data_IF_738607533594
#
_entry.id   IF_738607533594
#
_cell.length_a   1.000
_cell.length_b   1.000
_cell.length_c   1.000
_cell.angle_alpha   90.00
_cell.angle_beta   90.00
_cell.angle_gamma   90.00
#
_symmetry.space_group_name_H-M   'P 1'
#
loop_
_entity.id
_entity.type
_entity.pdbx_description
1 polymer ?
#
# COMPACT_ATOMS: atom_id res chain seq x y z
N UNK A 1 9.77 35.55 44.74
CA UNK A 1 10.38 36.90 44.15
C UNK A 1 9.40 37.77 43.53
N UNK A 2 9.77 39.14 43.63
CA UNK A 2 8.49 40.07 43.10
C UNK A 2 8.91 39.64 41.60
N UNK A 3 7.00 39.59 41.16
CA UNK A 3 7.01 40.19 39.08
C UNK A 3 8.18 40.87 38.18
N UNK A 4 8.17 42.30 38.98
CA UNK A 4 9.17 43.23 38.00
C UNK A 4 10.78 43.02 38.49
N UNK A 5 11.08 42.07 39.26
CA UNK A 5 12.28 41.43 39.56
C UNK A 5 12.40 40.43 38.36
N UNK A 6 11.94 39.37 38.72
CA UNK A 6 11.38 38.20 37.23
C UNK A 6 11.61 38.75 36.10
N UNK A 7 10.68 39.36 35.50
CA UNK A 7 10.67 40.07 34.57
C UNK A 7 12.08 40.68 34.14
N UNK A 8 12.51 41.18 34.90
CA UNK A 8 14.14 42.39 34.51
C UNK A 8 15.21 41.20 34.77
N UNK A 9 14.98 40.05 35.34
CA UNK A 9 16.00 39.10 35.07
C UNK A 9 16.67 38.31 33.85
N UNK A 10 15.22 38.23 33.55
CA UNK A 10 14.65 36.77 32.50
C UNK A 10 14.38 37.62 30.74
N UNK A 11 13.99 38.85 30.57
CA UNK A 11 12.97 39.96 29.32
C UNK A 11 14.20 39.31 28.21
N UNK A 12 15.79 39.91 28.73
CA UNK A 12 16.58 39.89 27.56
C UNK A 12 16.83 38.47 27.01
N UNK A 13 16.87 37.46 27.17
CA UNK A 13 16.66 35.94 26.80
C UNK A 13 15.24 35.39 26.35
N UNK A 14 13.79 36.01 26.56
CA UNK A 14 12.61 35.81 26.16
C UNK A 14 12.61 37.04 24.55
N UNK A 15 12.94 37.98 24.70
CA UNK A 15 13.08 39.26 23.84
C UNK A 15 14.41 38.24 22.27
N UNK A 16 15.30 37.33 22.95
CA UNK A 16 16.39 36.29 22.16
C UNK A 16 15.11 35.78 21.01
N UNK A 17 15.08 34.92 22.28
CA UNK A 17 14.15 33.88 21.92
C UNK A 17 12.68 34.06 20.75
N UNK A 18 12.12 35.15 21.42
CA UNK A 18 10.86 35.86 20.31
C UNK A 18 11.76 36.25 18.84
N UNK A 19 12.63 36.78 19.00
CA UNK A 19 13.23 37.36 17.56
C UNK A 19 13.88 36.17 16.93
N UNK A 20 14.46 34.97 17.01
CA UNK A 20 14.26 33.34 16.58
C UNK A 20 12.82 32.83 16.47
N UNK A 21 12.14 33.13 16.90
CA UNK A 21 10.69 32.38 16.87
C UNK A 21 10.55 33.45 15.70
N UNK A 22 10.39 34.36 15.74
CA UNK A 22 9.68 35.46 14.38
C UNK A 22 10.32 35.78 13.15
N UNK A 23 11.75 35.48 13.52
CA UNK A 23 12.97 35.57 12.34
C UNK A 23 12.98 34.32 11.68
N UNK A 24 12.60 33.78 10.19
CA UNK A 24 13.37 32.44 9.72
C UNK A 24 14.70 32.43 9.72
N UNK A 25 15.52 32.60 11.12
CA UNK A 25 16.90 32.64 11.47
C UNK A 25 17.04 30.82 11.36
N UNK A 26 18.26 30.46 10.94
CA UNK A 26 18.70 29.49 11.28
C UNK A 26 19.48 29.13 12.23
N UNK A 27 18.82 29.02 13.32
CA UNK A 27 19.06 28.36 14.64
C UNK A 27 19.20 27.05 14.56
N UNK A 28 20.13 26.60 15.69
CA UNK A 28 20.42 24.98 15.60
C UNK A 28 19.03 24.41 16.50
N UNK A 29 18.90 23.11 15.84
CA UNK A 29 17.64 22.23 16.72
C UNK A 29 18.01 22.28 18.27
N UNK A 30 19.07 22.04 18.76
CA UNK A 30 19.54 21.83 19.91
C UNK A 30 19.48 23.30 20.41
N UNK A 31 19.72 24.28 20.04
CA UNK A 31 20.06 25.80 20.66
C UNK A 31 18.09 26.20 20.76
N UNK A 32 17.85 25.95 19.81
CA UNK A 32 15.95 26.01 19.97
C UNK A 32 15.28 25.32 21.27
N UNK A 33 16.08 24.13 21.41
CA UNK A 33 15.04 22.90 21.96
C UNK A 33 15.20 23.82 23.58
N UNK A 34 16.91 23.98 23.73
CA UNK A 34 17.21 24.71 25.07
C UNK A 34 16.57 25.87 25.44
N UNK A 35 16.29 27.15 24.52
CA UNK A 35 15.51 28.12 24.74
C UNK A 35 13.80 27.54 25.12
N UNK A 36 13.24 26.80 24.17
CA UNK A 36 12.27 26.39 24.35
C UNK A 36 12.10 25.69 26.16
N UNK A 37 12.87 24.88 26.46
CA UNK A 37 12.52 24.27 27.83
C UNK A 37 12.56 25.55 28.88
N UNK A 38 13.90 26.49 28.39
CA UNK A 38 14.04 27.80 29.25
C UNK A 38 12.70 28.43 29.49
N UNK A 39 12.01 28.81 28.68
CA UNK A 39 10.74 29.83 28.38
C UNK A 39 9.59 28.78 29.02
N UNK A 40 9.42 27.47 28.79
CA UNK A 40 8.81 26.65 29.23
C UNK A 40 8.53 26.75 30.82
N UNK A 41 9.92 26.49 31.41
CA UNK A 41 10.20 26.84 32.67
C UNK A 41 9.57 27.92 33.40
N UNK A 42 10.21 29.03 32.60
CA UNK A 42 9.85 30.16 33.01
C UNK A 42 7.92 30.55 32.98
N UNK A 43 7.41 29.84 31.94
CA UNK A 43 5.97 30.06 32.48
C UNK A 43 4.92 29.06 32.82
N UNK A 44 6.03 27.69 33.49
CA UNK A 44 5.48 27.11 34.75
C UNK A 44 5.35 28.22 36.28
N UNK A 45 6.45 28.30 36.36
CA UNK A 45 6.64 29.07 37.40
C UNK A 45 6.08 30.76 37.96
N UNK A 46 6.37 31.60 36.13
CA UNK A 46 5.21 32.76 35.80
C UNK A 46 3.00 32.57 36.24
N UNK A 47 2.97 30.39 35.74
CA UNK A 47 1.44 30.41 36.15
C UNK A 47 1.30 30.37 37.63
N UNK A 48 2.57 30.12 38.48
CA UNK A 48 2.47 29.60 39.74
C UNK A 48 2.39 30.99 40.56
N UNK A 49 2.91 31.51 40.51
CA UNK A 49 3.57 32.57 40.68
C UNK A 49 2.89 34.00 41.06
N UNK A 50 2.43 34.08 39.59
CA UNK A 50 1.85 35.22 38.53
C UNK A 50 0.65 34.97 37.89
N UNK A 51 -0.62 34.00 38.38
CA UNK A 51 -1.60 33.77 37.55
C UNK A 51 -2.60 34.59 36.67
N UNK A 52 -2.20 35.78 37.03
CA UNK A 52 -3.21 36.99 36.59
C UNK A 52 -2.32 38.12 35.93
N UNK A 53 -1.53 37.79 35.67
CA UNK A 53 -0.46 39.12 35.71
C UNK A 53 -0.10 38.89 33.67
N UNK A 54 0.41 40.27 32.64
CA UNK A 54 0.72 39.69 31.46
C UNK A 54 1.83 39.11 31.56
N UNK A 55 3.00 38.82 32.41
CA UNK A 55 3.81 38.56 32.06
C UNK A 55 3.79 36.66 31.63
N UNK A 56 2.88 36.15 32.18
CA UNK A 56 1.71 34.57 32.24
C UNK A 56 1.48 34.69 30.93
N UNK A 57 0.77 35.48 30.32
CA UNK A 57 0.15 35.54 29.09
C UNK A 57 1.10 35.81 28.24
N UNK A 58 2.12 36.72 28.04
CA UNK A 58 3.47 36.87 27.44
C UNK A 58 4.02 35.40 26.98
N UNK A 59 4.67 35.05 28.37
CA UNK A 59 4.96 33.69 28.02
C UNK A 59 4.08 32.64 27.34
N UNK A 60 3.03 32.19 27.85
CA UNK A 60 2.36 31.30 27.64
C UNK A 60 2.04 31.65 25.86
N UNK A 61 1.59 32.92 24.85
CA UNK A 61 1.79 33.30 23.55
C UNK A 61 3.21 32.63 22.86
N UNK A 62 4.51 33.04 23.59
CA UNK A 62 5.68 33.13 23.18
C UNK A 62 6.29 31.07 23.22
N UNK A 63 5.69 30.44 24.27
CA UNK A 63 5.70 29.41 23.93
C UNK A 63 4.65 28.56 23.16
N UNK A 64 4.05 28.73 22.59
CA UNK A 64 2.80 28.44 21.87
C UNK A 64 3.48 28.47 20.59
N UNK A 65 3.58 30.01 20.18
CA UNK A 65 4.49 29.94 19.31
C UNK A 65 5.33 29.53 18.47
N UNK A 66 6.63 29.11 19.72
CA UNK A 66 7.44 28.24 19.72
C UNK A 66 7.48 26.98 19.35
N UNK A 67 6.37 26.69 19.82
CA UNK A 67 6.09 24.92 20.01
C UNK A 67 5.74 24.49 18.52
N UNK A 68 4.49 25.77 17.59
CA UNK A 68 3.72 25.49 16.63
C UNK A 68 5.32 25.56 15.45
N UNK A 69 6.65 26.52 15.99
CA UNK A 69 7.81 26.69 14.98
C UNK A 69 8.42 25.36 14.66
N UNK A 70 8.60 24.60 16.04
CA UNK A 70 9.29 23.52 16.67
C UNK A 70 8.42 21.90 15.61
N UNK A 71 7.19 22.16 16.04
CA UNK A 71 6.57 20.97 15.59
C UNK A 71 5.86 21.31 14.22
N UNK A 72 5.98 22.49 13.49
CA UNK A 72 5.40 22.88 11.93
C UNK A 72 5.95 22.05 11.29
N UNK A 73 5.24 21.02 10.72
CA UNK A 73 5.71 19.81 9.99
C UNK A 73 6.11 20.65 8.78
N UNK A 74 7.06 19.94 8.43
CA UNK A 74 8.09 20.08 7.43
C UNK A 74 7.17 20.27 6.26
N UNK A 75 7.06 21.56 5.40
CA UNK A 75 6.12 21.24 3.77
C UNK A 75 6.86 19.89 3.18
N UNK A 76 6.18 18.64 3.07
CA UNK A 76 6.49 17.88 2.04
C UNK A 76 7.23 18.19 1.20
N UNK A 77 8.29 17.44 1.05
CA UNK A 77 8.69 17.78 -0.48
C UNK A 77 8.07 17.64 -1.41
N UNK A 78 8.14 18.33 -3.33
CA UNK A 78 7.58 17.52 -4.06
C UNK A 78 8.29 16.06 -4.54
N UNK A 79 9.04 15.86 -4.05
CA UNK A 79 9.87 13.81 -4.12
C UNK A 79 8.88 13.21 -3.01
N UNK A 80 8.41 13.28 -2.35
CA UNK A 80 7.88 12.72 -1.17
C UNK A 80 7.05 11.42 -1.76
N UNK A 81 6.22 11.70 -3.06
CA UNK A 81 5.21 10.05 -3.89
C UNK A 81 7.03 9.28 -4.05
N UNK A 82 7.37 9.77 -4.83
CA UNK A 82 9.09 9.00 -5.12
C UNK A 82 10.12 8.34 -4.39
N UNK A 83 9.50 8.94 -3.32
CA UNK A 83 10.62 8.58 -1.85
C UNK A 83 9.67 7.08 -1.57
N UNK A 84 8.62 7.75 -0.93
CA UNK A 84 7.49 6.59 -1.15
C UNK A 84 7.82 5.65 -1.55
N UNK A 85 7.82 5.29 -2.78
CA UNK A 85 7.63 4.15 -3.89
C UNK A 85 8.97 3.57 -4.21
N UNK A 86 9.87 4.25 -3.64
CA UNK A 86 11.31 3.92 -3.93
C UNK A 86 12.26 3.71 -2.65
N UNK A 87 12.17 3.91 -1.33
CA UNK A 87 12.76 3.66 -0.63
C UNK A 87 11.73 3.32 1.03
N UNK A 88 10.80 4.07 1.07
CA UNK A 88 10.17 3.76 2.66
C UNK A 88 9.37 2.77 2.23
N UNK A 89 8.62 2.48 1.24
CA UNK A 89 7.75 1.27 1.03
C UNK A 89 8.44 -0.03 1.22
N UNK A 90 9.88 -0.09 0.39
CA UNK A 90 10.22 -1.67 0.28
C UNK A 90 11.01 -1.91 1.17
N UNK A 91 11.21 -1.25 2.06
CA UNK A 91 11.61 -1.13 3.10
C UNK A 91 11.15 -1.59 4.03
N UNK A 92 9.75 -1.08 4.17
CA UNK A 92 8.88 -0.87 5.34
C UNK A 92 7.98 -2.99 5.03
N UNK A 93 8.26 -3.09 3.49
CA UNK A 93 7.41 -4.08 2.92
C UNK A 93 8.32 -5.44 3.52
N UNK A 94 9.81 -4.94 4.07
CA UNK A 94 10.28 -6.45 3.89
C UNK A 94 9.36 -7.21 5.40
N UNK A 95 9.08 -6.44 6.33
CA UNK A 95 8.54 -6.93 7.40
C UNK A 95 7.32 -7.98 7.04
N UNK A 96 6.91 -7.85 5.76
CA UNK A 96 5.47 -8.23 5.51
C UNK A 96 5.79 -9.79 4.43
N UNK A 97 6.37 -10.28 4.38
CA UNK A 97 7.35 -11.36 3.62
C UNK A 97 6.24 -12.55 3.52
N UNK A 98 5.88 -12.62 4.82
CA UNK A 98 5.55 -14.07 5.54
C UNK A 98 4.14 -14.17 4.90
N UNK A 99 3.27 -12.88 4.78
CA UNK A 99 2.34 -12.12 4.91
C UNK A 99 1.43 -12.50 3.19
N UNK A 100 2.89 -11.97 2.55
CA UNK A 100 2.90 -11.81 0.93
C UNK A 100 2.95 -13.52 0.63
N UNK A 101 3.71 -14.46 1.32
CA UNK A 101 3.52 -15.46 1.15
C UNK A 101 2.72 -16.68 1.53
N UNK A 102 2.04 -16.46 2.69
CA UNK A 102 0.68 -17.70 2.84
C UNK A 102 -0.29 -16.85 2.10
N UNK A 103 -0.72 -15.64 1.67
CA UNK A 103 -1.10 -15.08 0.61
C UNK A 103 -1.32 -15.63 -0.78
N UNK A 104 0.02 -15.68 -1.11
CA UNK A 104 0.19 -16.30 -2.32
C UNK A 104 0.14 -17.79 -2.45
N UNK A 105 0.29 -18.63 -1.46
CA UNK A 105 0.16 -20.21 -0.68
C UNK A 105 -1.41 -20.15 -1.31
N UNK A 106 -2.24 -19.54 -0.37
CA UNK A 106 -3.56 -19.85 -0.27
C UNK A 106 -4.05 -19.42 -1.85
N UNK A 107 -3.32 -18.39 -2.68
CA UNK A 107 -4.17 -18.39 -3.77
C UNK A 107 -3.99 -19.22 -4.72
N UNK A 108 -2.50 -19.38 -4.83
CA UNK A 108 -1.89 -20.82 -5.88
C UNK A 108 -3.18 -22.41 -5.00
N UNK A 109 -3.32 -22.24 -4.11
CA UNK A 109 -4.38 -23.60 -3.53
C UNK A 109 -5.58 -23.44 -4.05
N UNK A 110 -6.09 -22.28 -4.19
CA UNK A 110 -7.67 -22.37 -4.23
C UNK A 110 -7.52 -22.07 -5.77
N UNK A 111 -6.39 -21.63 -6.68
CA UNK A 111 -6.42 -21.89 -8.08
C UNK A 111 -6.92 -23.26 -8.74
N UNK A 112 -5.55 -24.29 -8.16
CA UNK A 112 -5.73 -25.40 -8.21
C UNK A 112 -6.85 -25.84 -7.70
N UNK A 113 -7.74 -26.00 -6.65
CA UNK A 113 -8.64 -26.02 -6.45
C UNK A 113 -10.08 -25.86 -7.31
N UNK A 114 -9.83 -24.70 -7.84
CA UNK A 114 -10.71 -24.27 -8.84
C UNK A 114 -10.55 -25.26 -10.52
N UNK A 115 -9.17 -25.53 -10.92
CA UNK A 115 -8.74 -25.67 -11.62
C UNK A 115 -9.49 -27.22 -11.86
N UNK A 116 -9.34 -28.36 -11.08
CA UNK A 116 -9.63 -29.46 -10.30
C UNK A 116 -11.24 -29.46 -10.63
N UNK A 117 -11.61 -28.98 -9.77
CA UNK A 117 -13.18 -28.53 -9.68
C UNK A 117 -13.81 -28.46 -11.24
N UNK A 118 -13.36 -27.52 -11.78
CA UNK A 118 -13.94 -27.46 -12.85
C UNK A 118 -13.83 -28.79 -14.04
N UNK A 119 -12.64 -29.31 -14.08
CA UNK A 119 -11.99 -31.05 -14.49
C UNK A 119 -13.07 -32.20 -13.89
N UNK A 120 -14.01 -31.86 -13.10
CA UNK A 120 -14.11 -33.08 -12.36
C UNK A 120 -15.75 -32.44 -12.20
N UNK A 121 -16.60 -31.64 -12.50
CA UNK A 121 -17.88 -31.26 -12.58
C UNK A 121 -18.22 -29.71 -13.88
N UNK A 122 -18.81 -30.24 -14.85
CA UNK A 122 -19.20 -29.15 -15.90
C UNK A 122 -19.92 -27.66 -15.68
N UNK A 123 -20.58 -28.29 -14.32
CA UNK A 123 -21.88 -27.50 -14.02
C UNK A 123 -20.94 -26.42 -13.22
N UNK A 124 -20.34 -26.89 -12.45
CA UNK A 124 -18.81 -26.05 -11.65
C UNK A 124 -18.31 -24.63 -12.48
N UNK A 125 -18.24 -24.84 -13.69
CA UNK A 125 -17.67 -23.59 -14.69
C UNK A 125 -18.73 -22.34 -14.61
N UNK A 126 -19.85 -23.51 -15.10
CA UNK A 126 -21.05 -22.22 -14.63
C UNK A 126 -21.31 -21.91 -14.03
N UNK A 127 -21.80 -22.31 -12.71
CA UNK A 127 -21.67 -21.73 -11.22
C UNK A 127 -20.55 -20.38 -10.94
N UNK A 128 -19.44 -20.75 -10.93
CA UNK A 128 -18.42 -19.57 -11.04
C UNK A 128 -18.31 -18.63 -11.95
N UNK A 129 -18.58 -18.85 -12.81
CA UNK A 129 -18.28 -17.49 -14.12
C UNK A 129 -19.80 -17.25 -14.77
N UNK A 130 -21.04 -17.80 -14.37
CA UNK A 130 -22.40 -17.63 -14.67
C UNK A 130 -22.36 -17.77 -15.93
N UNK A 131 -23.42 -18.46 -16.41
CA UNK A 131 -24.02 -18.29 -17.62
C UNK A 131 -24.07 -18.47 -19.43
N UNK A 132 -24.47 -16.54 -18.52
CA UNK A 132 -24.57 -15.78 -19.26
C UNK A 132 -22.68 -15.69 -19.98
N UNK A 133 -22.21 -15.31 -19.59
CA UNK A 133 -20.67 -15.77 -19.50
C UNK A 133 -20.00 -16.46 -20.44
N UNK A 134 -20.21 -18.27 -19.88
CA UNK A 134 -20.16 -19.59 -20.59
C UNK A 134 -20.61 -19.20 -21.96
N UNK A 135 -21.85 -19.21 -21.95
CA UNK A 135 -22.88 -19.15 -23.20
C UNK A 135 -21.66 -18.42 -24.42
N UNK A 136 -21.69 -16.73 -23.92
CA UNK A 136 -20.96 -15.91 -24.40
C UNK A 136 -19.61 -16.04 -25.06
N UNK A 137 -18.99 -17.00 -24.30
CA UNK A 137 -17.27 -17.35 -24.73
C UNK A 137 -17.47 -18.99 -25.76
N UNK A 138 -18.45 -19.56 -25.09
CA UNK A 138 -18.86 -20.79 -26.16
C UNK A 138 -19.10 -20.56 -27.62
N UNK A 139 -20.06 -19.34 -27.96
CA UNK A 139 -20.44 -18.61 -29.18
C UNK A 139 -19.51 -18.16 -29.63
N UNK A 140 -18.53 -17.10 -29.27
CA UNK A 140 -17.34 -16.61 -29.91
C UNK A 140 -16.36 -17.62 -30.37
N UNK A 141 -16.19 -18.30 -29.55
CA UNK A 141 -15.13 -19.85 -30.24
C UNK A 141 -16.07 -20.47 -31.37
N UNK A 142 -17.07 -20.65 -31.51
CA UNK A 142 -17.82 -21.10 -32.65
C UNK A 142 -17.40 -20.21 -33.78
N UNK A 143 -17.75 -19.16 -33.68
CA UNK A 143 -17.36 -17.81 -34.06
C UNK A 143 -15.88 -18.00 -34.91
N UNK A 144 -14.69 -18.36 -34.47
CA UNK A 144 -13.59 -18.00 -34.53
C UNK A 144 -12.55 -17.02 -33.58
N UNK A 145 -13.62 -16.67 -32.67
CA UNK A 145 -12.99 -15.57 -31.83
C UNK A 145 -12.88 -15.71 -30.71
N UNK A 146 -12.47 -16.68 -29.75
CA UNK A 146 -12.61 -16.44 -28.90
C UNK A 146 -12.43 -15.97 -27.64
N UNK A 147 -11.59 -14.46 -28.03
CA UNK A 147 -10.93 -13.24 -26.95
C UNK A 147 -11.69 -12.41 -27.66
N UNK A 148 -13.16 -12.42 -28.33
CA UNK A 148 -13.89 -11.77 -28.82
C UNK A 148 -14.41 -10.52 -27.50
N UNK A 149 -14.47 -10.95 -26.13
CA UNK A 149 -15.01 -10.32 -25.39
C UNK A 149 -13.85 -9.30 -25.06
N UNK A 150 -12.78 -8.86 -25.07
CA UNK A 150 -12.05 -7.93 -24.92
C UNK A 150 -12.31 -6.70 -25.84
N UNK A 151 -12.78 -6.92 -27.47
CA UNK A 151 -13.22 -6.46 -28.72
C UNK A 151 -14.50 -5.34 -28.49
N UNK A 152 -15.19 -6.15 -27.25
CA UNK A 152 -17.08 -5.48 -27.45
C UNK A 152 -16.99 -4.31 -26.52
N UNK A 153 -16.11 -3.81 -25.66
CA UNK A 153 -16.08 -1.94 -25.21
C UNK A 153 -15.42 -1.35 -25.72
N UNK A 154 -15.38 -0.01 -25.58
CA UNK A 154 -14.25 1.08 -26.34
C UNK A 154 -12.79 0.93 -25.25
N UNK A 155 -11.61 1.17 -25.85
CA UNK A 155 -10.36 1.07 -25.22
C UNK A 155 -10.50 1.66 -23.72
N UNK A 156 -11.24 2.92 -23.93
CA UNK A 156 -11.01 3.80 -22.59
C UNK A 156 -11.68 3.18 -21.71
N UNK A 157 -12.99 2.82 -22.31
CA UNK A 157 -14.02 2.59 -21.03
C UNK A 157 -13.66 0.98 -20.23
N UNK A 158 -13.00 -0.10 -21.39
CA UNK A 158 -12.50 -1.09 -20.52
C UNK A 158 -11.27 -0.79 -19.66
N UNK A 159 -10.23 0.26 -19.94
CA UNK A 159 -9.26 0.56 -18.72
C UNK A 159 -9.59 1.33 -17.67
N UNK A 160 -10.55 2.00 -17.69
CA UNK A 160 -11.20 2.67 -16.93
C UNK A 160 -11.97 1.68 -15.27
N UNK A 161 -13.10 0.89 -16.58
CA UNK A 161 -13.64 -0.14 -16.01
C UNK A 161 -13.11 -0.63 -15.06
N UNK A 162 -12.34 -2.07 -15.80
CA UNK A 162 -11.04 -2.89 -15.32
C UNK A 162 -10.27 -2.32 -14.08
N UNK A 163 -9.24 -1.18 -14.56
CA UNK A 163 -8.83 -0.52 -13.44
C UNK A 163 -9.69 -0.37 -11.89
N UNK A 164 -10.50 0.33 -11.87
CA UNK A 164 -11.69 1.00 -10.87
C UNK A 164 -12.13 -0.65 -10.09
N UNK A 165 -12.25 -1.82 -10.64
CA UNK A 165 -12.75 -2.75 -10.15
C UNK A 165 -11.67 -3.33 -9.65
N UNK A 166 -10.60 -3.26 -9.92
CA UNK A 166 -9.14 -4.37 -9.63
C UNK A 166 -9.14 -3.21 -8.26
N UNK A 167 -8.79 -2.33 -8.28
CA UNK A 167 -8.73 -1.12 -7.39
C UNK A 167 -9.89 -1.71 -6.15
N UNK A 168 -11.12 -1.84 -6.37
CA UNK A 168 -12.19 -2.05 -5.34
C UNK A 168 -11.90 -3.60 -5.11
N UNK A 169 -11.57 -4.20 -5.80
CA UNK A 169 -11.26 -5.71 -5.28
C UNK A 169 -10.51 -5.58 -4.30
N UNK A 170 -9.04 -5.09 -4.65
CA UNK A 170 -7.74 -4.81 -3.26
C UNK A 170 -8.44 -4.38 -2.26
N UNK A 171 -9.05 -3.31 -2.77
CA UNK A 171 -9.68 -2.03 -1.39
C UNK A 171 -10.61 -3.16 -0.33
N UNK A 172 -11.53 -4.33 -0.66
CA UNK A 172 -12.42 -5.32 -0.59
C UNK A 172 -11.82 -6.36 0.44
N UNK A 173 -10.53 -6.45 -0.39
CA UNK A 173 -9.24 -7.73 0.70
C UNK A 173 -9.06 -7.14 1.26
N UNK A 174 -8.37 -5.68 1.59
CA UNK A 174 -7.59 -5.16 2.56
C UNK A 174 -8.80 -4.67 4.06
N UNK A 175 -10.04 -4.45 3.56
CA UNK A 175 -10.90 -3.91 4.83
C UNK A 175 -11.59 -5.28 5.44
N UNK A 176 -11.54 -6.17 4.26
CA UNK A 176 -12.17 -7.49 4.78
C UNK A 176 -11.27 -8.11 6.27
N UNK A 177 -9.78 -7.95 5.62
CA UNK A 177 -8.93 -8.09 7.06
C UNK A 177 -9.20 -7.69 8.60
N UNK A 178 -10.19 -7.13 8.58
CA UNK A 178 -11.08 -6.98 9.89
C UNK A 178 -11.97 -7.52 10.54
N UNK A 179 -12.04 -8.68 9.58
CA UNK A 179 -12.32 -9.95 10.48
C UNK A 179 -11.44 -11.25 10.37
N UNK A 180 -10.40 -10.89 11.28
CA UNK A 180 -9.06 -11.78 12.27
C UNK A 180 -8.28 -12.16 10.41
N UNK A 181 -8.81 -11.45 9.28
CA UNK A 181 -8.36 -12.14 8.14
C UNK A 181 -8.92 -13.20 7.46
N UNK A 182 -9.94 -13.78 7.94
CA UNK A 182 -11.11 -14.74 7.12
C UNK A 182 -11.20 -13.97 6.23
N UNK A 183 -12.03 -12.73 6.36
CA UNK A 183 -12.60 -11.74 5.13
C UNK A 183 -11.92 -12.19 3.71
N UNK A 184 -10.40 -11.61 3.96
CA UNK A 184 -9.45 -11.72 3.03
C UNK A 184 -9.18 -13.16 2.57
N UNK A 185 -8.91 -14.04 2.99
CA UNK A 185 -8.89 -15.29 2.42
C UNK A 185 -9.75 -16.06 1.89
N UNK A 186 -11.25 -15.50 2.15
CA UNK A 186 -12.70 -15.47 1.17
C UNK A 186 -12.39 -14.68 -0.19
N UNK A 187 -12.17 -13.72 0.07
CA UNK A 187 -11.66 -12.73 -1.35
C UNK A 187 -10.58 -13.47 -1.70
N UNK A 188 -9.53 -13.86 -1.32
CA UNK A 188 -8.56 -14.18 -2.00
C UNK A 188 -9.03 -15.72 -2.94
N UNK A 189 -9.05 -16.85 -1.95
CA UNK A 189 -10.10 -18.10 -2.77
C UNK A 189 -11.28 -17.76 -3.75
N UNK A 190 -12.42 -17.16 -3.50
CA UNK A 190 -12.91 -16.57 -4.76
C UNK A 190 -12.22 -16.09 -6.06
N UNK A 191 -11.54 -15.16 -5.92
CA UNK A 191 -10.95 -14.50 -7.07
C UNK A 191 -10.02 -16.06 -7.65
N UNK A 192 -8.78 -17.07 -6.61
CA UNK A 192 -8.41 -17.99 -7.33
C UNK A 192 -9.08 -18.65 -7.67
N UNK A 193 -10.02 -19.24 -7.34
CA UNK A 193 -11.41 -20.43 -7.72
C UNK A 193 -11.31 -19.82 -9.36
N UNK A 194 -12.29 -18.67 -9.22
CA UNK A 194 -12.48 -17.95 -10.53
C UNK A 194 -11.13 -18.66 -11.82
N UNK A 195 -9.89 -17.73 -10.74
CA UNK A 195 -9.35 -17.88 -12.27
C UNK A 195 -8.60 -19.24 -12.82
N UNK A 196 -8.63 -20.65 -11.86
CA UNK A 196 -8.34 -21.81 -11.85
C UNK A 196 -9.61 -22.41 -12.91
N UNK A 197 -10.97 -22.12 -12.49
CA UNK A 197 -11.85 -22.38 -13.19
C UNK A 197 -12.11 -22.02 -14.75
N UNK A 198 -11.72 -20.51 -14.85
CA UNK A 198 -11.14 -20.15 -15.90
C UNK A 198 -10.52 -20.44 -16.93
N UNK A 199 -8.86 -20.76 -16.41
CA UNK A 199 -7.74 -21.94 -17.05
C UNK A 199 -8.35 -23.13 -17.90
N UNK A 200 -9.10 -23.58 -16.63
CA UNK A 200 -9.46 -25.08 -17.31
C UNK A 200 -10.86 -25.02 -18.24
N UNK A 201 -11.40 -24.01 -18.27
CA UNK A 201 -12.77 -24.28 -19.35
C UNK A 201 -11.80 -23.76 -20.54
N UNK A 202 -10.82 -22.84 -21.05
CA UNK A 202 -10.60 -22.64 -21.97
C UNK A 202 -9.26 -24.25 -22.08
N UNK A 203 -8.66 -25.15 -21.28
CA UNK A 203 -8.02 -26.00 -21.69
C UNK A 203 -8.92 -27.26 -21.96
N UNK A 204 -9.90 -26.96 -22.01
CA UNK A 204 -11.37 -28.48 -21.87
C UNK A 204 -11.46 -28.08 -23.79
N UNK A 205 -11.85 -26.71 -23.87
CA UNK A 205 -12.23 -26.10 -25.46
C UNK A 205 -10.45 -26.38 -26.20
N UNK A 206 -9.57 -26.97 -26.06
CA UNK A 206 -8.04 -26.54 -26.99
C UNK A 206 -7.63 -25.75 -26.85
N UNK A 207 -8.36 -24.68 -25.82
CA UNK A 207 -7.70 -23.24 -26.36
C UNK A 207 -6.94 -22.86 -24.95
N UNK A 208 -5.95 -23.51 -24.63
CA UNK A 208 -5.02 -22.82 -23.94
C UNK A 208 -4.27 -21.83 -23.55
N UNK A 209 -3.21 -22.56 -24.53
CA UNK A 209 -2.34 -21.46 -25.07
C UNK A 209 -2.61 -20.38 -25.30
N UNK A 210 -3.54 -20.37 -26.11
CA UNK A 210 -4.25 -19.47 -26.75
C UNK A 210 -4.79 -18.02 -25.61
N UNK A 211 -5.88 -18.92 -24.63
CA UNK A 211 -6.26 -18.03 -23.72
C UNK A 211 -5.64 -17.63 -22.77
N UNK A 212 -4.34 -18.20 -22.55
CA UNK A 212 -2.94 -18.08 -21.80
C UNK A 212 -2.00 -16.53 -21.73
N UNK A 213 -1.71 -16.94 -23.34
CA UNK A 213 -1.14 -15.80 -24.00
C UNK A 213 -1.53 -14.95 -24.02
N UNK A 214 -2.89 -14.87 -24.41
CA UNK A 214 -3.55 -13.37 -24.29
C UNK A 214 -4.02 -12.80 -22.96
N UNK A 215 -4.71 -13.06 -22.06
CA UNK A 215 -4.87 -13.12 -20.45
C UNK A 215 -3.49 -12.88 -19.64
N UNK A 216 -2.62 -13.99 -19.82
CA UNK A 216 -1.60 -13.24 -18.91
C UNK A 216 -0.97 -11.98 -19.36
N UNK A 217 -0.65 -11.16 -20.52
CA UNK A 217 -0.30 -10.17 -20.86
C UNK A 217 -0.84 -8.69 -19.76
N UNK A 218 -2.04 -8.76 -19.10
CA UNK A 218 -2.07 -8.14 -17.75
C UNK A 218 -2.40 -9.30 -17.10
N UNK A 219 -2.78 -9.89 -16.89
CA UNK A 219 -3.09 -10.97 -15.55
C UNK A 219 -1.74 -11.21 -14.68
N UNK A 220 -0.79 -10.92 -15.36
CA UNK A 220 0.56 -11.39 -14.72
C UNK A 220 0.58 -10.79 -13.49
N UNK A 221 0.63 -9.50 -14.07
CA UNK A 221 0.67 -8.09 -12.86
C UNK A 221 -0.57 -8.14 -11.89
N UNK A 222 -2.05 -8.09 -12.76
CA UNK A 222 -3.13 -8.11 -11.91
C UNK A 222 -3.13 -8.93 -10.69
N UNK A 223 -3.02 -10.18 -11.06
CA UNK A 223 -3.19 -11.56 -10.11
C UNK A 223 -1.95 -11.43 -8.96
N UNK A 224 -0.66 -10.89 -9.33
CA UNK A 224 0.16 -10.79 -8.33
C UNK A 224 -0.03 -9.78 -7.14
N UNK A 225 -0.66 -8.36 -8.11
CA UNK A 225 -1.17 -7.29 -7.21
C UNK A 225 -2.37 -7.72 -6.57
N UNK A 226 -3.27 -8.38 -6.66
CA UNK A 226 -4.75 -8.71 -5.55
C UNK A 226 -3.95 -9.93 -4.42
N UNK A 227 -2.79 -10.66 -5.05
CA UNK A 227 -2.09 -11.68 -3.88
C UNK A 227 -1.54 -10.33 -3.01
N UNK A 228 -0.88 -9.32 -3.88
CA UNK A 228 -0.39 -8.26 -2.66
C UNK A 228 -1.78 -7.54 -1.68
N UNK A 229 -2.39 -7.25 -2.08
CA UNK A 229 -3.70 -6.84 -1.41
C UNK A 229 -4.09 -7.84 -0.69
N UNK A 230 -4.33 -9.36 -0.92
CA UNK A 230 -4.37 -10.03 0.32
C UNK A 230 -3.53 -9.86 1.30
N UNK A 231 -2.11 -9.60 1.34
CA UNK A 231 -1.16 -9.57 2.03
C UNK A 231 -1.63 -8.56 3.06
N UNK A 232 -2.19 -7.38 2.61
CA UNK A 232 -2.42 -5.95 3.14
C UNK A 232 -3.34 -6.30 4.38
N UNK A 233 -4.60 -7.28 3.62
CA UNK A 233 -5.98 -7.90 4.60
C UNK A 233 -5.21 -8.78 5.85
N UNK A 234 -4.26 -9.39 5.22
CA UNK A 234 -3.49 -10.60 6.00
C UNK A 234 -2.79 -9.73 7.33
N UNK A 235 -2.23 -8.57 7.03
CA UNK A 235 -1.62 -7.97 7.88
C UNK A 235 -2.77 -7.09 8.88
N UNK A 236 -3.90 -6.68 8.52
CA UNK A 236 -4.87 -6.19 9.62
C UNK A 236 -4.93 -7.28 10.07
N UNK A 237 -5.78 -8.85 9.95
CA UNK A 237 -5.46 -9.34 10.69
C UNK A 237 -4.70 -10.06 12.37
N UNK A 238 -3.39 -9.80 11.49
CA UNK A 238 -2.68 -10.17 12.33
C UNK A 238 -2.31 -9.39 13.31
N UNK A 239 -2.72 -7.74 12.93
CA UNK A 239 -2.52 -6.86 14.18
C UNK A 239 -3.35 -7.33 15.32
N UNK A 240 -4.54 -7.88 14.83
CA UNK A 240 -5.57 -8.18 15.61
C UNK A 240 -5.59 -9.37 16.40
N UNK A 241 -5.35 -10.31 16.07
CA UNK A 241 -4.83 -11.67 16.27
C UNK A 241 -3.64 -11.78 17.14
N UNK A 242 -2.58 -11.00 16.84
CA UNK A 242 -1.32 -10.94 17.38
C UNK A 242 -1.00 -9.74 17.88
N UNK A 243 -1.16 -8.86 19.21
CA UNK A 243 -1.00 -7.65 19.27
C UNK A 243 0.20 -7.83 20.34
N UNK A 244 0.98 -8.68 20.47
CA UNK A 244 2.33 -8.75 21.27
C UNK A 244 2.53 -8.37 22.37
N UNK A 245 3.19 -7.10 22.74
CA UNK A 245 3.42 -5.82 23.47
C UNK A 245 2.37 -4.34 23.36
N UNK A 246 1.41 -4.24 22.35
CA UNK A 246 0.51 -3.13 22.36
C UNK A 246 -0.58 -3.65 22.44
N UNK A 247 -1.22 -2.52 23.07
CA UNK A 247 -2.91 -2.96 23.44
C UNK A 247 -3.44 -3.26 22.07
N UNK A 248 -4.63 -4.05 22.29
CA UNK A 248 -5.21 -4.48 21.53
C UNK A 248 -5.55 -3.20 19.86
N UNK A 249 -5.86 -2.43 20.44
CA UNK A 249 -6.30 -0.91 19.72
C UNK A 249 -5.35 -0.57 19.13
N UNK A 250 -4.10 0.03 19.35
CA UNK A 250 -2.91 -0.31 19.33
C UNK A 250 -2.29 -0.42 17.84
N UNK A 251 -2.24 -1.83 18.66
CA UNK A 251 -2.13 -2.85 17.40
C UNK A 251 -3.02 -2.72 16.24
N UNK A 252 -3.97 -2.74 16.22
CA UNK A 252 -5.05 -2.79 15.63
C UNK A 252 -5.16 -1.37 14.40
N UNK A 253 -4.65 -0.47 15.29
CA UNK A 253 -4.49 0.53 14.45
C UNK A 253 -3.02 0.71 13.29
N UNK A 254 -1.98 0.01 14.21
CA UNK A 254 -0.82 0.04 13.42
C UNK A 254 -1.28 -1.23 12.14
N UNK A 255 -1.52 -1.96 12.47
CA UNK A 255 -2.18 -3.25 11.32
C UNK A 255 -3.07 -2.73 10.24
N UNK A 256 -3.82 -1.81 10.02
CA UNK A 256 -4.99 -1.11 9.37
C UNK A 256 -3.94 0.20 8.29
N UNK A 257 -2.86 0.96 9.19
CA UNK A 257 -1.76 1.88 8.74
C UNK A 257 -0.92 1.25 7.90
N UNK A 258 -0.67 -0.27 8.54
CA UNK A 258 0.31 -0.78 7.48
C UNK A 258 -0.38 -1.65 6.28
N UNK A 259 -1.61 -1.74 6.74
CA UNK A 259 -2.19 -2.72 5.45
C UNK A 259 -2.59 -1.44 4.24
N UNK A 260 -3.17 -0.08 4.93
CA UNK A 260 -3.00 0.94 3.78
C UNK A 260 -2.13 0.96 3.15
N UNK A 261 -0.75 1.03 3.16
CA UNK A 261 0.52 1.21 2.50
C UNK A 261 0.83 0.38 2.01
N UNK A 262 0.55 -0.69 1.88
CA UNK A 262 0.23 -2.02 0.67
C UNK A 262 -0.84 -1.79 -0.24
N UNK A 263 -1.65 -1.60 0.58
CA UNK A 263 -2.55 -1.12 -0.85
C UNK A 263 -2.35 -0.30 -1.80
N UNK A 264 -2.07 0.82 -1.12
CA UNK A 264 -2.29 2.30 -1.86
C UNK A 264 -0.47 2.12 -3.08
N UNK A 265 0.12 1.06 -2.33
CA UNK A 265 1.39 0.47 -2.99
C UNK A 265 0.80 -0.15 -4.67
N UNK A 266 0.03 -1.09 -4.58
CA UNK A 266 -0.74 -1.85 -5.91
C UNK A 266 -1.07 -0.64 -6.66
N UNK A 267 -1.64 0.59 -6.64
CA UNK A 267 -2.59 1.10 -7.38
C UNK A 267 -1.75 1.47 -8.72
N UNK A 268 -0.68 1.68 -9.01
CA UNK A 268 0.10 2.33 -9.71
C UNK A 268 0.29 0.95 -10.92
N UNK A 269 0.39 -0.28 -10.19
CA UNK A 269 0.67 -1.41 -11.19
C UNK A 269 -0.71 -1.84 -11.59
N UNK A 270 -1.94 -1.82 -11.16
CA UNK A 270 -3.61 -2.20 -11.48
C UNK A 270 -3.77 -0.67 -12.74
N UNK A 271 -3.23 0.80 -12.81
CA UNK A 271 -3.58 0.98 -13.76
C UNK A 271 -2.41 0.28 -14.69
N UNK A 272 -1.34 0.33 -14.41
CA UNK A 272 -0.74 -0.68 -16.13
C UNK A 272 -1.27 -1.79 -16.11
N UNK A 273 -1.85 -2.91 -15.44
CA UNK A 273 -2.65 -3.48 -15.83
C UNK A 273 -3.73 -3.58 -16.57
N UNK A 274 -5.17 -2.88 -16.42
CA UNK A 274 -5.92 -1.95 -16.79
C UNK A 274 -5.19 -1.58 -18.30
N UNK A 275 -4.04 -0.80 -18.75
CA UNK A 275 -3.94 -0.27 -19.42
C UNK A 275 -2.96 -1.31 -20.77
N UNK A 276 -2.65 -2.74 -20.02
CA UNK A 276 -2.27 -3.51 -21.22
C UNK A 276 -3.57 -4.35 -21.62
N UNK A 277 -5.01 -4.44 -20.84
CA UNK A 277 -5.93 -5.03 -20.96
C UNK A 277 -6.73 -4.24 -22.37
N UNK A 278 -7.13 -3.29 -21.42
CA UNK A 278 -7.79 -2.26 -22.53
C UNK A 278 -6.99 -1.84 -24.37
N UNK A 279 -5.61 -2.06 -23.90
CA UNK A 279 -4.89 -1.26 -25.23
C UNK A 279 -3.97 -2.44 -25.83
N UNK A 280 -3.80 -3.52 -24.97
CA UNK A 280 -2.41 -4.00 -25.68
C UNK A 280 -3.50 -6.26 -25.81
N UNK A 281 -4.22 -6.05 -24.91
CA UNK A 281 -4.59 -8.01 -24.84
C UNK A 281 -5.49 -7.52 -25.92
N UNK A 282 -6.09 -6.41 -26.63
CA UNK A 282 -7.34 -6.91 -27.36
C UNK A 282 -6.23 -6.86 -28.83
N UNK A 283 -5.09 -6.54 -29.51
CA UNK A 283 -4.29 -6.99 -30.43
C UNK A 283 -4.49 -8.76 -30.09
N UNK A 284 -5.23 -9.36 -30.76
CA UNK A 284 -5.61 -10.59 -30.65
C UNK A 284 -4.20 -11.64 -31.50
N UNK A 285 -3.83 -10.41 -32.53
CA UNK A 285 -3.10 -11.18 -33.60
C UNK A 285 -1.00 -10.74 -33.04
N UNK A 286 -1.01 -10.04 -31.93
CA UNK A 286 0.62 -10.19 -31.54
C UNK A 286 0.76 -11.52 -31.63
N UNK A 287 2.63 -11.69 -31.77
CA UNK A 287 3.05 -12.41 -32.47
C UNK A 287 3.52 -13.03 -30.35
N UNK A 288 4.08 -14.53 -30.47
CA UNK A 288 3.87 -15.00 -29.21
C UNK A 288 4.94 -14.85 -28.81
N UNK A 289 6.32 -14.09 -29.24
CA UNK A 289 7.17 -13.80 -28.66
C UNK A 289 6.94 -12.82 -28.01
N UNK A 290 6.29 -11.30 -28.25
CA UNK A 290 5.74 -10.20 -28.14
C UNK A 290 4.86 -10.44 -26.67
N UNK A 291 4.39 -11.66 -26.23
CA UNK A 291 3.52 -11.47 -25.38
C UNK A 291 3.96 -12.40 -24.12
N UNK A 292 5.12 -13.18 -24.49
CA UNK A 292 5.79 -13.89 -23.66
C UNK A 292 6.88 -12.72 -23.07
N UNK A 293 7.27 -11.60 -23.81
CA UNK A 293 8.33 -10.64 -23.50
C UNK A 293 7.76 -10.12 -22.53
N UNK A 294 6.36 -9.43 -22.63
CA UNK A 294 6.06 -8.53 -22.31
C UNK A 294 5.09 -9.47 -20.59
N UNK A 295 4.88 -10.70 -20.59
CA UNK A 295 4.66 -11.46 -19.49
C UNK A 295 5.73 -11.88 -19.08
N UNK A 296 7.11 -11.95 -18.90
CA UNK A 296 8.19 -12.16 -18.30
C UNK A 296 8.88 -10.87 -17.76
N UNK A 297 8.85 -9.87 -18.57
CA UNK A 297 8.74 -8.03 -17.84
C UNK A 297 8.35 -8.21 -16.78
N UNK A 298 6.67 -8.05 -16.82
CA UNK A 298 5.59 -7.36 -15.80
C UNK A 298 5.88 -8.92 -14.63
N UNK A 299 6.05 -10.04 -14.49
CA UNK A 299 6.53 -10.98 -13.68
C UNK A 299 8.15 -10.34 -13.08
N UNK A 300 8.80 -9.82 -13.55
CA UNK A 300 10.50 -9.85 -13.18
C UNK A 300 9.84 -8.48 -12.69
N UNK A 301 9.25 -7.47 -13.22
CA UNK A 301 9.10 -6.10 -12.54
C UNK A 301 8.32 -6.22 -11.06
N UNK A 302 7.31 -6.97 -11.02
CA UNK A 302 6.64 -7.54 -9.60
C UNK A 302 7.34 -8.43 -8.61
N UNK A 303 8.14 -9.36 -8.98
CA UNK A 303 9.40 -9.86 -8.36
C UNK A 303 10.17 -8.89 -7.67
N UNK A 304 10.68 -8.64 -8.71
CA UNK A 304 11.80 -7.34 -8.15
C UNK A 304 10.74 -6.45 -7.57
N UNK A 305 10.22 -5.62 -7.23
CA UNK A 305 9.52 -4.61 -6.36
C UNK A 305 9.18 -5.06 -5.08
N UNK A 306 8.25 -6.45 -5.24
CA UNK A 306 7.61 -6.70 -3.98
C UNK A 306 8.56 -7.97 -3.17
N UNK A 307 9.68 -8.53 -3.70
CA UNK A 307 10.09 -9.44 -3.12
C UNK A 307 12.06 -9.01 -2.84
N UNK A 308 12.24 -9.09 -4.45
CA UNK A 308 13.98 -8.84 -4.43
C UNK A 308 14.25 -7.39 -3.57
N UNK A 309 13.85 -6.19 -4.16
CA UNK A 309 13.81 -4.71 -3.71
C UNK A 309 14.44 -4.62 -2.13
N UNK A 310 12.95 -4.94 -1.83
CA UNK A 310 12.84 -4.92 0.11
C UNK A 310 14.17 -5.99 0.98
N UNK A 311 14.25 -6.61 -0.23
CA UNK A 311 15.07 -8.16 0.94
C UNK A 311 16.36 -7.26 0.51
N UNK A 312 16.89 -6.79 -0.47
CA UNK A 312 18.04 -5.99 -1.53
C UNK A 312 18.32 -4.80 -0.21
N UNK A 313 17.85 -3.91 0.12
CA UNK A 313 17.71 -2.66 0.65
C UNK A 313 17.64 -3.12 2.20
N UNK A 314 16.69 -3.97 2.30
CA UNK A 314 17.43 -4.06 4.32
C UNK A 314 18.65 -4.68 4.38
N UNK A 315 18.78 -5.94 3.45
CA UNK A 315 20.57 -5.84 3.15
C UNK A 315 21.06 -4.48 3.54
N UNK A 316 21.49 -4.12 2.76
CA UNK A 316 22.33 -2.66 2.39
C UNK A 316 22.21 -1.50 3.72
N UNK A 317 21.13 -2.09 4.77
CA UNK A 317 20.90 -1.10 5.59
C UNK A 317 21.79 -1.36 7.12
N UNK A 318 21.61 -3.03 6.88
CA UNK A 318 22.28 -3.86 7.99
C UNK A 318 23.76 -3.87 8.10
N UNK A 319 23.74 -3.64 6.83
CA UNK A 319 25.89 -4.03 7.07
C UNK A 319 26.31 -2.16 6.77
N UNK A 320 25.23 -1.48 6.33
CA UNK A 320 25.66 -0.16 6.39
C UNK A 320 25.41 0.48 7.79
N UNK A 321 25.26 -0.53 9.03
CA UNK A 321 25.25 0.28 10.37
C UNK A 321 26.39 -1.02 11.32
N UNK A 322 27.26 -1.65 10.37
CA UNK A 322 28.76 -2.01 11.13
C UNK A 322 29.95 -0.98 11.01
N UNK A 323 29.41 -0.24 11.72
CA UNK A 323 30.32 0.84 12.80
C UNK A 323 31.67 -0.53 13.51
N UNK A 324 32.84 -0.50 12.88
CA UNK A 324 33.66 -1.43 14.15
C UNK A 324 33.26 -0.97 15.29
N UNK A 325 33.14 -1.89 16.76
CA UNK A 325 33.81 -1.17 18.09
C UNK A 325 34.80 -0.31 17.98
N UNK A 326 34.58 1.01 18.60
CA UNK A 326 36.17 1.63 18.82
C UNK A 326 36.37 1.11 19.93
#
# INVERSE_FOLDING_TARGET
>A
MREAAFVKQNKDKWTRFESLVQKNAKISPDELSKLYLEVTDHLAYARTFYPKSNTLRYLNELSVRAHQKIYKTKKESRGRIITFFTQEFPLFFYNYQKQLLISFFVFALFSAVGAFSAANDGAFVRAIMGDAYVNMTLENIANNDPMAVYKKMGEMNMFMGITINNIKVALFAFVLGIFLGIGTLFMLMKNAVMLGSFQYFFYDQGLFWESARTIWIHGTIEISVIIVAGCAGLVVGNGILFPKTYSRLQSFIKGVKSGLKIVISTVPFFIIAGFLEGFVTRKTQMPDWLAILIISLSLALILFYYVFYPIYLHKKQTHGRSIPPI
#
